data_IF_554471915365
#
_entry.id   IF_554471915365
#
_cell.length_a   1.000
_cell.length_b   1.000
_cell.length_c   1.000
_cell.angle_alpha   90.00
_cell.angle_beta   90.00
_cell.angle_gamma   90.00
#
_symmetry.space_group_name_H-M   'P 1'
#
loop_
_entity.id
_entity.type
_entity.pdbx_description
1 polymer ?
#
# COMPACT_ATOMS: atom_id res chain seq x y z
N UNK A 1 -16.76 -4.49 -68.96
CA UNK A 1 -15.60 -3.99 -68.04
C UNK A 1 -15.74 -4.00 -67.29
N UNK A 2 -15.64 -4.97 -66.62
CA UNK A 2 -15.96 -5.38 -64.51
C UNK A 2 -14.97 -4.67 -63.56
N UNK A 3 -15.48 -4.00 -62.62
CA UNK A 3 -14.87 -3.48 -61.78
C UNK A 3 -14.34 -4.64 -60.50
N UNK A 4 -13.17 -4.59 -60.48
CA UNK A 4 -12.82 -5.82 -59.34
C UNK A 4 -12.76 -4.90 -57.83
N UNK A 5 -13.29 -4.96 -57.27
CA UNK A 5 -13.45 -4.49 -56.00
C UNK A 5 -12.37 -5.25 -55.08
N UNK A 6 -11.12 -4.44 -54.77
CA UNK A 6 -10.14 -4.86 -53.76
C UNK A 6 -10.73 -5.05 -52.04
N UNK A 7 -11.03 -6.64 -51.80
CA UNK A 7 -11.43 -6.45 -50.67
C UNK A 7 -9.81 -6.38 -49.73
N UNK A 8 -9.49 -5.37 -48.99
CA UNK A 8 -8.37 -5.15 -47.83
C UNK A 8 -8.67 -6.01 -47.02
N UNK A 9 -7.58 -7.17 -46.82
CA UNK A 9 -7.86 -8.22 -45.46
C UNK A 9 -7.36 -7.18 -44.42
N UNK A 10 -8.58 -7.08 -43.20
CA UNK A 10 -7.63 -6.57 -41.76
C UNK A 10 -6.22 -7.19 -41.64
N UNK A 11 -4.90 -6.34 -41.41
CA UNK A 11 -3.98 -7.23 -41.14
C UNK A 11 -4.25 -7.49 -39.72
N UNK A 12 -3.51 -8.47 -39.79
CA UNK A 12 -3.29 -9.93 -38.21
C UNK A 12 -2.79 -8.67 -37.23
N UNK A 13 -3.71 -8.35 -36.22
CA UNK A 13 -3.13 -8.04 -34.79
C UNK A 13 -1.64 -8.39 -34.68
N UNK A 14 -0.89 -7.86 -34.92
CA UNK A 14 0.73 -8.55 -34.37
C UNK A 14 1.01 -8.87 -32.81
N UNK A 15 1.48 -9.59 -32.03
CA UNK A 15 1.30 -9.66 -30.95
C UNK A 15 2.02 -8.41 -30.45
N UNK A 16 1.80 -8.28 -29.45
CA UNK A 16 1.99 -6.90 -28.79
C UNK A 16 3.23 -7.06 -28.19
N UNK A 17 4.37 -6.19 -28.58
CA UNK A 17 5.30 -6.31 -28.01
C UNK A 17 5.49 -6.39 -26.66
N UNK A 18 6.40 -7.33 -25.66
CA UNK A 18 6.18 -7.56 -23.95
C UNK A 18 6.14 -5.96 -23.65
N UNK A 19 5.13 -5.30 -22.81
CA UNK A 19 5.41 -3.77 -22.33
C UNK A 19 6.19 -3.97 -21.35
N UNK A 20 7.36 -2.64 -21.85
CA UNK A 20 8.26 -2.48 -20.13
C UNK A 20 7.65 -2.61 -18.67
N UNK A 21 7.94 -2.85 -18.04
CA UNK A 21 7.09 -2.76 -16.64
C UNK A 21 7.12 -1.99 -15.87
N UNK A 22 5.85 -0.91 -15.98
CA UNK A 22 5.34 0.30 -15.45
C UNK A 22 4.75 0.16 -14.06
N UNK A 23 4.96 0.86 -12.97
CA UNK A 23 4.21 1.09 -11.51
C UNK A 23 3.41 1.77 -12.06
N UNK A 24 1.92 1.46 -11.39
CA UNK A 24 0.70 2.14 -11.25
C UNK A 24 0.97 2.65 -9.81
N UNK A 25 1.05 4.15 -9.27
CA UNK A 25 0.52 4.32 -7.83
C UNK A 25 -0.64 4.97 -7.90
N UNK A 26 -1.80 4.06 -7.41
CA UNK A 26 -3.00 4.48 -6.65
C UNK A 26 -3.06 5.35 -5.55
N UNK A 27 -2.83 6.02 -5.20
CA UNK A 27 -2.45 7.18 -3.99
C UNK A 27 -3.13 8.30 -3.72
N UNK A 28 -2.67 9.30 -3.31
CA UNK A 28 -3.34 10.34 -2.32
C UNK A 28 -4.80 10.07 -1.42
N UNK A 29 -4.18 8.55 -0.89
CA UNK A 29 -4.89 8.64 0.55
C UNK A 29 -3.98 7.85 1.71
N UNK A 30 -3.33 9.49 2.41
CA UNK A 30 -2.98 10.87 2.18
C UNK A 30 -1.62 10.87 0.76
N UNK A 31 -1.90 12.28 0.30
CA UNK A 31 -0.88 12.80 -0.51
C UNK A 31 0.60 12.89 0.14
N UNK A 32 0.46 13.04 1.10
CA UNK A 32 1.73 12.96 1.82
C UNK A 32 2.63 12.00 1.94
N UNK A 33 1.67 10.48 1.97
CA UNK A 33 1.87 9.27 2.38
C UNK A 33 2.24 8.69 0.69
N UNK A 34 1.71 9.14 -0.38
CA UNK A 34 1.94 8.57 -1.51
C UNK A 34 3.07 9.14 -2.03
N UNK A 35 3.94 10.51 -1.54
CA UNK A 35 5.28 10.83 -1.84
C UNK A 35 6.56 10.19 -0.73
N UNK A 36 5.97 9.86 0.26
CA UNK A 36 6.82 9.37 0.89
C UNK A 36 6.92 7.50 0.51
N UNK A 37 6.13 6.98 0.21
CA UNK A 37 6.00 5.85 -0.66
C UNK A 37 6.85 5.77 -2.37
N UNK A 38 6.36 6.53 -2.79
CA UNK A 38 7.78 6.76 -3.82
C UNK A 38 9.11 7.30 -4.05
N UNK A 39 9.31 7.64 -2.67
CA UNK A 39 10.69 8.07 -2.11
C UNK A 39 10.98 6.85 -1.82
N UNK A 40 10.13 5.52 -0.29
CA UNK A 40 10.71 4.69 -0.67
C UNK A 40 11.04 3.50 -1.99
N UNK A 41 10.68 3.66 -2.92
CA UNK A 41 10.57 3.46 -4.16
C UNK A 41 11.88 3.45 -4.87
N UNK A 42 12.26 4.69 -5.11
CA UNK A 42 14.12 5.28 -5.19
C UNK A 42 15.19 4.50 -4.52
N UNK A 43 14.60 4.90 -2.89
CA UNK A 43 15.53 4.12 -1.90
C UNK A 43 15.75 2.99 -1.84
N UNK A 44 14.97 1.82 -2.44
CA UNK A 44 15.11 0.20 -2.41
C UNK A 44 15.21 0.13 -3.85
N UNK A 45 15.29 1.14 -4.65
CA UNK A 45 15.88 0.43 -6.13
C UNK A 45 16.92 0.31 -5.98
N UNK A 46 18.24 -0.41 -6.61
CA UNK A 46 19.76 -0.35 -6.87
C UNK A 46 19.78 0.04 -8.36
N UNK A 47 20.11 1.57 -8.35
CA UNK A 47 20.12 2.20 -9.39
C UNK A 47 21.61 3.12 -9.34
N UNK A 48 22.46 3.79 -10.28
CA UNK A 48 23.11 4.44 -10.28
C UNK A 48 22.72 5.51 -11.19
N UNK A 49 21.97 5.60 -12.31
CA UNK A 49 21.17 6.49 -12.98
C UNK A 49 19.82 6.60 -13.21
N UNK A 50 19.15 7.16 -13.78
CA UNK A 50 17.78 7.77 -13.64
C UNK A 50 17.25 6.52 -14.70
N UNK A 51 17.71 6.03 -15.52
CA UNK A 51 17.40 4.74 -16.52
C UNK A 51 17.17 3.23 -15.63
N UNK A 52 17.57 3.34 -14.77
CA UNK A 52 18.05 2.24 -13.67
C UNK A 52 16.59 2.10 -13.20
N UNK A 53 15.98 3.04 -12.58
CA UNK A 53 14.68 3.49 -11.77
C UNK A 53 13.88 2.60 -12.61
N UNK A 54 12.77 2.04 -11.94
CA UNK A 54 11.65 1.76 -12.70
C UNK A 54 10.72 2.44 -13.17
N UNK A 55 10.01 2.81 -14.49
CA UNK A 55 8.60 3.37 -14.53
C UNK A 55 7.77 3.78 -13.84
N UNK A 56 7.16 4.82 -13.40
CA UNK A 56 5.92 5.18 -12.68
C UNK A 56 5.25 6.12 -13.39
N UNK A 57 3.87 5.88 -12.90
CA UNK A 57 2.72 6.44 -12.90
C UNK A 57 2.07 6.51 -11.66
N UNK A 58 1.89 7.83 -11.01
CA UNK A 58 1.68 8.31 -9.63
C UNK A 58 0.33 8.82 -9.69
N UNK A 59 -1.11 8.51 -9.84
CA UNK A 59 -2.05 8.87 -9.46
C UNK A 59 -2.71 9.36 -8.49
N UNK A 60 -2.23 10.58 -7.56
CA UNK A 60 -2.80 11.23 -6.75
C UNK A 60 -3.74 11.33 -6.25
N UNK A 61 -4.81 10.92 -5.86
CA UNK A 61 -6.58 11.36 -6.05
C UNK A 61 -7.01 11.58 -4.31
N UNK A 62 -7.03 12.73 -4.57
CA UNK A 62 -7.19 13.25 -3.39
C UNK A 62 -9.04 13.17 -2.36
N UNK A 63 -9.80 12.66 -3.82
CA UNK A 63 -11.08 12.86 -4.08
C UNK A 63 -11.88 11.85 -3.50
N UNK A 64 -10.99 10.52 -3.45
CA UNK A 64 -11.43 9.47 -2.60
C UNK A 64 -12.14 9.32 -1.34
N UNK A 65 -13.33 9.18 -0.71
CA UNK A 65 -13.83 9.51 0.63
C UNK A 65 -12.82 8.90 2.02
N UNK A 66 -13.08 9.77 2.67
CA UNK A 66 -12.25 9.06 4.20
C UNK A 66 -12.72 7.48 4.06
N UNK A 67 -11.67 6.60 4.25
CA UNK A 67 -11.68 5.46 4.39
C UNK A 67 -12.02 4.84 5.30
N UNK A 68 -11.98 5.22 6.28
CA UNK A 68 -12.29 4.43 7.86
C UNK A 68 -13.54 5.29 8.74
N UNK A 69 -14.21 6.49 7.86
CA UNK A 69 -15.60 7.03 7.89
C UNK A 69 -16.42 5.76 6.82
N UNK A 70 -15.92 5.68 5.93
CA UNK A 70 -16.71 4.89 4.94
C UNK A 70 -16.77 3.47 5.83
N UNK A 71 -15.50 2.80 5.74
CA UNK A 71 -15.91 1.17 6.80
C UNK A 71 -16.77 1.64 7.94
N UNK A 72 -16.47 2.48 9.06
CA UNK A 72 -17.57 2.84 9.89
C UNK A 72 -18.75 2.73 9.85
N UNK A 73 -19.03 3.55 9.27
CA UNK A 73 -20.71 3.89 8.60
C UNK A 73 -21.05 3.00 7.93
N UNK A 74 -20.50 2.16 6.89
CA UNK A 74 -21.14 0.63 6.27
C UNK A 74 -21.24 1.67 4.63
N UNK A 75 -20.97 3.17 4.82
CA UNK A 75 -21.29 3.49 2.88
C UNK A 75 -20.08 3.77 2.41
N UNK A 76 -19.45 2.38 1.37
CA UNK A 76 -18.11 2.02 1.18
C UNK A 76 -18.34 1.86 -0.08
N UNK A 77 -19.23 1.89 -1.05
CA UNK A 77 -20.12 1.91 -2.59
C UNK A 77 -19.30 2.45 -2.92
N UNK A 78 -19.58 4.48 -2.68
CA UNK A 78 -18.32 5.28 -3.14
C UNK A 78 -17.25 5.82 -3.18
N UNK A 79 -16.27 5.02 -2.34
CA UNK A 79 -15.03 4.69 -2.10
C UNK A 79 -14.63 3.36 -3.12
N UNK A 80 -15.74 2.65 -3.20
CA UNK A 80 -15.12 1.44 -3.69
C UNK A 80 -15.03 1.68 -5.49
N UNK A 81 -16.49 2.58 -5.70
CA UNK A 81 -16.28 3.02 -7.26
C UNK A 81 -15.32 3.94 -7.61
N UNK A 82 -14.48 5.19 -7.03
CA UNK A 82 -13.61 5.69 -6.72
C UNK A 82 -12.30 5.02 -6.72
N UNK A 83 -12.10 4.08 -6.68
CA UNK A 83 -10.59 3.12 -6.46
C UNK A 83 -10.88 2.47 -7.46
N UNK A 84 -11.75 1.58 -8.04
CA UNK A 84 -12.07 1.32 -9.16
C UNK A 84 -11.81 2.07 -10.37
N UNK A 85 -12.70 3.00 -10.88
CA UNK A 85 -11.96 4.02 -11.61
C UNK A 85 -10.66 4.35 -12.08
N UNK A 86 -10.04 4.61 -10.68
CA UNK A 86 -8.08 5.34 -10.52
C UNK A 86 -7.73 3.72 -11.32
N UNK A 87 -8.02 2.48 -10.65
CA UNK A 87 -7.15 1.33 -11.04
C UNK A 87 -7.30 1.32 -12.42
N UNK A 88 -8.55 1.07 -13.23
CA UNK A 88 -8.74 1.66 -14.66
C UNK A 88 -8.05 2.13 -15.49
N UNK A 89 -8.23 3.55 -14.62
CA UNK A 89 -6.91 4.72 -15.53
C UNK A 89 -5.76 4.04 -15.48
N UNK A 90 -5.48 3.65 -14.56
CA UNK A 90 -3.41 2.70 -14.35
C UNK A 90 -3.24 1.80 -15.04
N UNK A 91 -3.96 0.95 -15.53
CA UNK A 91 -4.30 0.12 -16.72
C UNK A 91 -4.32 0.39 -18.02
N UNK A 92 -5.07 1.53 -18.32
CA UNK A 92 -5.24 2.19 -19.51
C UNK A 92 -4.16 2.72 -20.16
N UNK A 93 -3.82 3.57 -18.74
CA UNK A 93 -2.29 4.22 -19.35
C UNK A 93 -0.90 3.36 -19.21
N UNK A 94 -1.50 2.30 -19.30
CA UNK A 94 -0.41 1.23 -19.77
C UNK A 94 0.57 0.49 -18.84
N UNK A 95 -0.44 1.00 -17.43
CA UNK A 95 0.48 0.65 -16.10
C UNK A 95 0.29 -1.19 -16.14
N UNK A 96 1.41 -1.70 -15.47
CA UNK A 96 1.67 -3.52 -15.68
C UNK A 96 1.49 -4.03 -14.23
N UNK A 97 1.49 -2.99 -13.61
CA UNK A 97 1.42 -3.48 -11.79
C UNK A 97 0.73 -2.55 -11.12
N UNK A 98 -0.29 -2.53 -9.95
CA UNK A 98 -0.93 -1.36 -9.44
C UNK A 98 -0.07 -1.80 -7.56
N UNK A 99 0.60 -0.54 -7.21
CA UNK A 99 0.57 -0.68 -5.77
C UNK A 99 -0.45 0.79 -5.15
N UNK A 100 -0.88 0.36 -3.94
CA UNK A 100 -1.97 1.12 -3.46
C UNK A 100 -1.55 1.25 -1.88
N UNK A 101 -0.77 2.69 -1.71
CA UNK A 101 0.05 3.12 -0.35
C UNK A 101 -1.11 3.72 0.52
N UNK A 102 -1.88 2.35 0.96
CA UNK A 102 -3.36 2.72 1.72
C UNK A 102 -3.85 1.57 2.24
N UNK A 103 -3.66 1.50 3.82
CA UNK A 103 -3.80 0.07 4.02
C UNK A 103 -5.25 -0.01 4.66
N UNK A 104 -6.00 0.99 4.37
CA UNK A 104 -7.47 0.32 4.54
C UNK A 104 -8.37 0.27 3.18
N UNK A 105 -7.35 0.60 2.11
CA UNK A 105 -8.47 0.66 0.80
C UNK A 105 -8.18 -1.13 0.19
N UNK A 106 -7.17 -1.37 1.28
CA UNK A 106 -6.97 -3.47 0.67
C UNK A 106 -8.03 -4.06 1.20
N UNK A 107 -9.29 -3.34 1.74
CA UNK A 107 -10.68 -3.90 1.91
C UNK A 107 -11.39 -3.92 1.10
N UNK A 108 -11.07 -3.79 -0.34
CA UNK A 108 -11.26 -3.75 -1.64
C UNK A 108 -10.38 -4.61 -2.96
N UNK A 109 -9.27 -4.26 -2.30
CA UNK A 109 -8.55 -4.76 -3.68
C UNK A 109 -9.07 -6.44 -3.85
N UNK A 110 -8.99 -7.14 -3.27
CA UNK A 110 -9.84 -8.61 -4.11
C UNK A 110 -10.67 -8.73 -4.78
N UNK A 111 -11.77 -7.00 -4.40
CA UNK A 111 -13.08 -6.98 -5.45
C UNK A 111 -12.35 -6.48 -6.77
N UNK A 112 -11.72 -5.17 -6.26
CA UNK A 112 -11.06 -4.44 -7.40
C UNK A 112 -10.19 -5.14 -8.60
N UNK A 113 -9.22 -6.15 -7.94
CA UNK A 113 -9.01 -6.91 -8.86
C UNK A 113 -9.85 -8.14 -10.16
N UNK A 114 -10.65 -8.36 -9.70
CA UNK A 114 -11.53 -9.03 -10.35
C UNK A 114 -12.14 -8.50 -11.39
N UNK A 115 -11.50 -6.75 -11.74
CA UNK A 115 -12.49 -6.18 -12.18
C UNK A 115 -11.77 -5.08 -13.44
N UNK A 116 -10.17 -5.86 -13.35
CA UNK A 116 -9.27 -4.95 -14.47
C UNK A 116 -8.08 -6.24 -14.42
N UNK A 117 -7.19 -6.13 -15.51
CA UNK A 117 -6.82 -7.33 -16.00
C UNK A 117 -4.70 -7.42 -15.22
N UNK A 118 -4.81 -6.25 -15.12
CA UNK A 118 -3.15 -5.95 -13.98
C UNK A 118 -3.02 -6.58 -12.74
N UNK A 119 -2.12 -7.08 -12.02
CA UNK A 119 -1.77 -7.37 -10.88
C UNK A 119 -1.95 -5.86 -9.71
N UNK A 120 -2.26 -6.37 -8.41
CA UNK A 120 -2.53 -5.30 -7.61
C UNK A 120 -1.49 -5.81 -6.48
N UNK A 121 -0.47 -5.20 -6.03
CA UNK A 121 0.43 -5.73 -5.29
C UNK A 121 -0.67 -5.52 -3.94
N UNK A 122 -0.75 -6.75 -3.11
CA UNK A 122 -1.35 -7.10 -1.98
C UNK A 122 -0.42 -6.42 -0.54
N UNK A 123 -0.24 -5.37 -0.59
CA UNK A 123 0.62 -4.88 0.94
C UNK A 123 0.27 -5.46 2.40
N UNK A 124 -0.88 -5.99 2.54
CA UNK A 124 -1.72 -6.71 3.79
C UNK A 124 -0.67 -7.79 3.55
N UNK A 125 -0.88 -8.56 2.95
CA UNK A 125 -0.64 -10.17 2.69
C UNK A 125 1.00 -10.64 2.79
N UNK A 126 1.65 -8.87 1.84
CA UNK A 126 2.76 -9.40 1.66
C UNK A 126 3.79 -8.90 3.13
N UNK A 127 3.55 -8.04 3.56
CA UNK A 127 3.59 -8.09 5.27
C UNK A 127 3.65 -9.10 5.78
N UNK A 128 2.09 -9.77 5.61
CA UNK A 128 2.49 -11.25 6.82
C UNK A 128 3.40 -12.25 6.74
N UNK A 129 3.67 -12.27 5.38
CA UNK A 129 4.94 -12.73 4.85
C UNK A 129 5.80 -12.61 5.07
N UNK A 130 6.78 -11.29 5.09
CA UNK A 130 7.69 -10.74 5.53
C UNK A 130 7.79 -11.01 6.91
N UNK A 131 6.92 -10.82 7.68
CA UNK A 131 6.94 -11.41 9.63
C UNK A 131 7.31 -12.85 8.98
N UNK A 132 6.45 -13.72 8.96
CA UNK A 132 7.23 -14.70 8.97
C UNK A 132 8.81 -15.32 8.78
N UNK A 133 8.91 -14.20 7.50
CA UNK A 133 10.30 -14.77 6.79
C UNK A 133 11.19 -14.36 7.86
N UNK A 134 10.93 -13.24 8.90
CA UNK A 134 11.70 -12.26 10.03
C UNK A 134 11.60 -13.32 10.96
N UNK A 135 10.68 -14.57 11.21
CA UNK A 135 10.68 -15.71 12.63
C UNK A 135 9.47 -14.83 13.45
N UNK A 136 9.03 -14.04 12.69
CA UNK A 136 7.72 -13.35 13.96
C UNK A 136 6.82 -14.20 13.71
N UNK A 137 6.03 -14.34 15.21
CA UNK A 137 5.06 -14.60 15.56
C UNK A 137 4.16 -14.26 15.98
N UNK A 138 3.91 -12.90 16.84
CA UNK A 138 3.07 -12.67 17.45
C UNK A 138 3.33 -10.54 17.23
N UNK A 139 2.78 -10.09 16.03
CA UNK A 139 2.75 -8.57 16.02
C UNK A 139 1.44 -8.15 16.02
N UNK A 140 1.75 -6.96 16.52
CA UNK A 140 0.88 -5.93 17.21
C UNK A 140 0.37 -5.00 15.96
N UNK A 141 -1.06 -5.10 15.70
CA UNK A 141 -1.20 -3.98 14.75
C UNK A 141 -1.50 -2.59 15.06
N UNK A 142 -0.98 -1.52 14.42
CA UNK A 142 -0.90 0.08 14.77
C UNK A 142 -1.59 0.37 13.23
N UNK A 143 -3.13 0.63 13.35
CA UNK A 143 -3.47 0.88 12.39
C UNK A 143 -4.72 1.70 12.49
N UNK A 144 -5.40 2.27 11.47
CA UNK A 144 -6.64 3.04 11.95
C UNK A 144 -7.87 1.89 12.42
N UNK A 145 -8.57 2.98 13.21
CA UNK A 145 -10.03 2.05 13.26
C UNK A 145 -10.80 1.41 12.45
N UNK A 146 -10.73 2.17 10.80
CA UNK A 146 -11.07 1.00 9.86
C UNK A 146 -10.44 0.04 9.82
N UNK A 147 -9.09 -0.16 9.44
CA UNK A 147 -8.37 -1.36 9.08
C UNK A 147 -8.77 -2.08 10.25
N UNK A 148 -8.69 -1.89 11.48
CA UNK A 148 -8.55 -3.01 12.69
C UNK A 148 -10.16 -3.46 12.57
N UNK A 149 -11.24 -2.61 11.96
CA UNK A 149 -12.47 -3.38 11.85
C UNK A 149 -12.76 -4.03 10.92
N UNK A 150 -12.23 -3.77 9.81
CA UNK A 150 -12.05 -5.23 8.62
C UNK A 150 -11.37 -5.96 9.05
N UNK A 151 -10.47 -6.41 9.98
CA UNK A 151 -9.63 -7.80 10.61
C UNK A 151 -8.97 -7.93 9.35
N UNK A 152 -8.75 -7.20 8.60
CA UNK A 152 -7.94 -7.52 7.21
C UNK A 152 -6.06 -8.22 7.68
N UNK A 153 -5.57 -7.39 8.94
CA UNK A 153 -4.18 -8.02 9.06
C UNK A 153 -4.54 -9.49 9.75
N UNK A 154 -5.81 -9.12 11.14
CA UNK A 154 -5.81 -10.82 11.37
C UNK A 154 -5.66 -11.27 10.57
N UNK A 155 -6.84 -11.40 9.67
CA UNK A 155 -7.05 -12.93 8.66
C UNK A 155 -5.76 -12.96 7.98
N UNK A 156 -5.32 -12.19 6.87
CA UNK A 156 -3.94 -12.44 6.50
C UNK A 156 -2.71 -12.79 7.43
N UNK A 157 -2.60 -12.10 8.84
CA UNK A 157 -1.19 -12.86 9.77
C UNK A 157 -2.17 -14.26 10.21
N UNK A 158 -3.04 -14.87 10.32
CA UNK A 158 -3.59 -15.79 10.65
C UNK A 158 -3.59 -17.11 9.70
N UNK A 159 -3.70 -16.70 8.14
CA UNK A 159 -3.14 -17.34 7.17
C UNK A 159 -1.73 -17.99 6.86
N UNK A 160 -0.54 -17.13 7.76
CA UNK A 160 0.79 -17.09 7.65
C UNK A 160 0.92 -17.74 9.71
N UNK A 161 -0.44 -18.11 10.45
CA UNK A 161 0.38 -18.75 11.92
C UNK A 161 0.32 -17.55 12.52
N UNK A 162 0.31 -16.44 12.27
CA UNK A 162 0.62 -15.17 12.90
C UNK A 162 -0.10 -14.78 13.81
N UNK A 163 -0.39 -14.65 14.92
CA UNK A 163 -1.17 -13.79 16.31
C UNK A 163 -0.86 -12.75 16.16
N UNK A 164 -1.78 -12.01 15.30
CA UNK A 164 -1.63 -10.86 15.38
C UNK A 164 -2.61 -9.60 15.83
N UNK A 165 -2.36 -8.77 16.57
CA UNK A 165 -3.56 -8.33 17.66
C UNK A 165 -3.20 -6.72 17.81
N UNK A 166 -4.60 -6.10 17.88
CA UNK A 166 -4.92 -4.18 17.94
C UNK A 166 -4.22 -4.28 19.43
N UNK A 167 -3.60 -2.90 19.95
CA UNK A 167 -3.47 -2.59 21.13
C UNK A 167 -4.90 -2.39 21.65
N UNK A 168 -4.44 -2.16 23.27
CA UNK A 168 -5.90 -1.69 23.97
C UNK A 168 -6.21 -0.27 23.52
N UNK A 169 -7.62 0.12 23.89
CA UNK A 169 -8.53 1.15 23.16
C UNK A 169 -7.98 2.53 23.68
N UNK A 170 -6.90 2.27 24.62
CA UNK A 170 -6.45 3.78 25.46
C UNK A 170 -5.74 3.99 24.45
N UNK A 171 -4.60 3.21 23.69
CA UNK A 171 -3.44 3.14 23.07
C UNK A 171 -3.95 3.41 21.89
N UNK A 172 -4.73 2.45 21.32
CA UNK A 172 -5.76 2.75 19.73
C UNK A 172 -6.06 3.99 19.54
N UNK A 173 -6.48 5.04 20.76
CA UNK A 173 -6.82 6.43 20.60
C UNK A 173 -5.86 7.27 20.35
N UNK A 174 -4.48 6.85 20.43
CA UNK A 174 -3.09 7.41 20.40
C UNK A 174 -2.83 7.44 19.06
N UNK A 175 -3.07 6.19 18.73
CA UNK A 175 -2.47 5.83 17.49
C UNK A 175 -3.54 6.46 16.43
N UNK A 176 -4.98 6.46 16.72
CA UNK A 176 -5.83 7.35 15.56
C UNK A 176 -5.59 8.76 16.22
N UNK A 177 -4.92 9.42 17.50
CA UNK A 177 -5.04 10.94 17.19
C UNK A 177 -3.58 11.44 16.51
N UNK A 178 -2.19 10.53 16.25
CA UNK A 178 -0.68 10.65 15.21
C UNK A 178 -1.23 10.95 14.21
N UNK A 179 -1.88 9.73 13.93
CA UNK A 179 -2.73 9.84 11.93
C UNK A 179 -3.50 11.40 11.66
N UNK A 180 -4.20 11.18 12.75
CA UNK A 180 -6.02 12.21 11.84
C UNK A 180 -5.49 13.91 12.57
N UNK A 181 -4.53 13.58 13.76
CA UNK A 181 -4.98 15.08 14.55
C UNK A 181 -3.54 15.63 14.06
N UNK A 182 -2.89 14.62 13.92
CA UNK A 182 -1.13 15.33 13.62
C UNK A 182 -0.69 15.13 11.78
N UNK A 183 -0.16 13.84 11.52
CA UNK A 183 0.16 13.68 9.96
C UNK A 183 -0.71 14.10 9.23
N UNK A 184 -2.25 13.72 9.34
CA UNK A 184 -2.86 13.93 7.93
C UNK A 184 -2.97 15.58 8.41
N UNK A 185 -2.58 16.44 9.48
CA UNK A 185 -3.04 17.99 8.67
C UNK A 185 -1.76 18.73 9.18
N UNK A 186 -0.48 17.57 8.57
CA UNK A 186 0.86 18.36 8.19
C UNK A 186 1.65 18.23 8.97
N UNK A 187 1.31 18.09 10.05
CA UNK A 187 2.34 17.74 11.25
C UNK A 187 3.19 16.65 11.36
N UNK A 188 4.52 16.69 12.18
CA UNK A 188 5.22 15.68 11.99
C UNK A 188 5.31 14.36 13.14
N UNK A 189 3.93 14.79 13.73
CA UNK A 189 3.62 13.38 14.79
C UNK A 189 4.20 13.75 16.40
N UNK A 190 3.83 12.95 17.32
CA UNK A 190 4.03 13.32 18.59
C UNK A 190 4.88 12.38 18.96
N UNK A 191 6.58 12.30 19.35
CA UNK A 191 6.98 11.41 19.78
C UNK A 191 6.64 11.31 21.42
N UNK A 192 5.94 11.93 21.78
CA UNK A 192 5.67 11.84 23.50
C UNK A 192 4.41 10.96 23.41
N UNK A 193 3.67 11.09 22.47
CA UNK A 193 2.56 9.86 22.23
C UNK A 193 2.49 8.44 21.67
N UNK A 194 4.04 8.45 20.66
CA UNK A 194 4.26 7.39 20.35
C UNK A 194 5.19 6.98 21.22
N UNK A 195 6.13 7.28 22.25
CA UNK A 195 6.03 7.06 23.28
C UNK A 195 5.52 6.50 24.50
N UNK A 196 4.37 6.58 24.65
CA UNK A 196 3.39 6.22 25.22
C UNK A 196 2.99 4.39 24.90
N UNK A 197 2.55 4.73 23.29
CA UNK A 197 2.40 3.35 22.06
C UNK A 197 3.58 2.52 22.85
N UNK A 198 4.61 2.68 22.51
CA UNK A 198 5.78 1.95 22.89
C UNK A 198 6.29 1.54 23.86
N UNK A 199 5.89 2.01 25.71
CA UNK A 199 5.77 1.52 26.62
C UNK A 199 4.63 0.38 26.13
N UNK A 200 3.57 0.36 25.86
CA UNK A 200 2.03 -0.13 26.20
C UNK A 200 2.67 -1.41 24.97
N UNK A 201 2.91 -1.61 24.16
CA UNK A 201 3.32 -2.60 23.09
C UNK A 201 4.41 -3.37 23.82
N UNK A 202 5.16 -3.02 24.74
CA UNK A 202 6.22 -3.70 25.41
C UNK A 202 5.54 -4.75 26.52
N UNK A 203 4.34 -4.50 27.16
CA UNK A 203 3.53 -4.85 27.75
C UNK A 203 2.64 -6.39 27.54
N UNK A 204 2.78 -6.06 26.00
CA UNK A 204 1.40 -7.19 25.26
C UNK A 204 2.13 -8.41 24.82
N UNK A 205 3.61 -8.42 24.98
CA UNK A 205 4.30 -9.64 24.79
C UNK A 205 4.57 -10.00 23.10
N UNK A 206 4.14 -8.72 21.98
CA UNK A 206 4.49 -8.38 20.87
C UNK A 206 5.67 -8.65 20.59
N UNK A 207 6.39 -9.70 19.19
CA UNK A 207 7.48 -9.72 18.99
C UNK A 207 7.67 -8.74 18.14
N UNK A 208 7.04 -7.87 17.44
CA UNK A 208 6.76 -6.62 16.40
C UNK A 208 6.03 -6.04 16.81
N UNK A 209 5.84 -4.70 15.97
CA UNK A 209 4.65 -4.02 15.64
C UNK A 209 4.80 -3.65 13.91
N UNK A 210 3.48 -3.72 13.45
CA UNK A 210 2.90 -3.33 11.95
C UNK A 210 2.84 -2.16 12.27
N UNK A 211 3.37 -1.25 11.09
CA UNK A 211 2.92 0.22 10.73
C UNK A 211 2.08 0.46 9.72
N UNK A 212 0.74 -0.30 10.22
CA UNK A 212 -0.18 -1.03 9.63
C UNK A 212 -1.39 0.37 9.12
N UNK A 213 -0.68 1.72 9.05
CA UNK A 213 -1.10 3.30 8.84
C UNK A 213 -0.09 3.30 7.75
N UNK A 214 -0.40 4.08 6.63
CA UNK A 214 1.14 5.01 5.79
C UNK A 214 1.10 6.19 6.58
N UNK A 215 -0.01 6.89 6.68
CA UNK A 215 1.05 8.07 7.94
C UNK A 215 1.87 7.85 9.12
N UNK A 216 1.62 6.12 9.96
CA UNK A 216 3.06 6.29 10.75
C UNK A 216 4.33 5.75 9.64
N UNK A 217 4.24 5.32 8.76
CA UNK A 217 5.36 5.65 7.86
C UNK A 217 6.07 6.61 7.64
N UNK A 218 4.89 8.00 7.26
CA UNK A 218 5.85 9.47 7.24
C UNK A 218 5.65 9.59 9.13
N UNK A 219 5.62 8.79 10.11
CA UNK A 219 5.68 9.72 11.00
C UNK A 219 7.54 8.62 11.01
N UNK A 220 7.33 7.86 11.04
CA UNK A 220 9.14 7.32 10.40
C UNK A 220 9.72 7.73 9.72
N UNK A 221 9.71 8.57 8.70
CA UNK A 221 10.30 9.53 7.76
C UNK A 221 10.97 10.79 8.46
N UNK A 222 10.38 10.78 9.33
CA UNK A 222 10.95 11.99 10.24
C UNK A 222 11.36 11.80 11.45
N UNK A 223 11.01 10.42 12.31
CA UNK A 223 12.10 10.25 13.40
C UNK A 223 12.44 8.50 13.24
N UNK A 224 13.49 8.35 13.75
CA UNK A 224 14.01 6.64 13.54
C UNK A 224 13.36 6.04 14.50
N UNK A 225 12.92 5.40 13.94
CA UNK A 225 11.74 3.74 14.82
C UNK A 225 13.09 2.04 14.56
N UNK A 226 13.16 1.79 15.76
CA UNK A 226 13.77 0.44 16.32
C UNK A 226 13.38 -0.53 15.08
N UNK A 227 14.21 -1.75 14.67
CA UNK A 227 13.84 -2.83 13.95
C UNK A 227 12.54 -3.60 14.28
N UNK A 228 12.21 -3.55 15.38
CA UNK A 228 10.64 -3.60 16.01
C UNK A 228 9.71 -3.30 15.52
N UNK A 229 9.48 -2.21 14.38
CA UNK A 229 8.71 -1.90 14.08
C UNK A 229 8.70 -2.16 12.23
N UNK A 230 7.35 -3.04 11.60
CA UNK A 230 7.56 -3.17 10.25
C UNK A 230 6.69 -2.44 10.06
N UNK A 231 7.07 -1.73 8.81
CA UNK A 231 6.80 -0.83 8.38
C UNK A 231 5.87 -1.44 6.90
N UNK A 232 4.68 -1.48 6.76
CA UNK A 232 3.96 -2.22 5.21
C UNK A 232 4.29 -0.92 4.36
N UNK A 233 4.10 -0.31 4.37
CA UNK A 233 4.42 1.39 2.97
C UNK A 233 6.10 0.09 2.02
N UNK A 234 6.89 0.11 3.21
CA UNK A 234 7.98 -0.12 3.36
C UNK A 234 8.17 -1.45 2.44
N UNK A 235 7.60 -2.69 2.82
CA UNK A 235 7.29 -3.95 2.33
C UNK A 235 6.79 -3.90 0.98
N UNK A 236 5.76 -2.29 0.53
CA UNK A 236 5.00 -2.50 -0.67
C UNK A 236 5.73 -1.89 -1.38
N UNK A 237 6.79 -0.83 -1.20
CA UNK A 237 7.80 -0.33 -1.91
C UNK A 237 8.90 -1.50 -2.82
N UNK A 238 9.45 -2.35 -2.09
CA UNK A 238 9.82 -3.59 -2.21
C UNK A 238 9.35 -4.75 -2.92
N UNK A 239 8.55 -4.69 -2.73
CA UNK A 239 7.96 -5.77 -3.92
C UNK A 239 7.27 -5.04 -5.03
N UNK A 240 6.93 -3.79 -5.12
CA UNK A 240 6.91 -2.93 -6.25
C UNK A 240 8.10 -2.72 -7.25
N UNK A 241 9.56 -2.74 -6.39
CA UNK A 241 10.32 -2.58 -7.63
C UNK A 241 11.38 -3.88 -8.00
N UNK A 242 10.83 -5.43 -6.94
CA UNK A 242 11.09 -6.24 -7.80
C UNK A 242 10.01 -6.85 -8.70
N UNK A 243 8.71 -6.48 -8.83
CA UNK A 243 7.98 -6.99 -9.34
C UNK A 243 7.91 -6.32 -10.83
N UNK A 244 8.65 -4.98 -11.14
CA UNK A 244 9.47 -4.18 -12.01
C UNK A 244 10.57 -4.60 -12.44
N UNK A 245 10.58 -5.72 -11.96
CA UNK A 245 12.06 -6.77 -12.55
C UNK A 245 13.37 -5.80 -12.29
N UNK A 246 13.23 -4.91 -11.11
CA UNK A 246 14.66 -4.10 -10.66
C UNK A 246 14.79 -5.27 -9.41
N UNK A 247 15.99 -4.64 -9.38
CA UNK A 247 16.15 -4.91 -8.04
C UNK A 247 16.85 -4.48 -6.85
N UNK A 248 16.61 -5.09 -5.95
CA UNK A 248 16.56 -4.25 -4.28
C UNK A 248 18.07 -3.57 -3.87
N UNK A 249 18.19 -2.66 -3.60
CA UNK A 249 19.25 -2.05 -2.88
C UNK A 249 19.80 -2.46 -1.84
N UNK A 250 20.99 -3.27 -1.76
CA UNK A 250 21.11 -3.77 -0.37
C UNK A 250 21.65 -2.81 0.74
N UNK A 251 20.91 -2.19 1.79
CA UNK A 251 21.49 -1.67 3.01
C UNK A 251 22.60 -1.90 4.29
#
# INVERSE_FOLDING_TARGET
>A
REAMSTVKTRGSKGAREPREPKLGVLGGMGPQATQVFYQYVLDRTEASCDQEHLPALILSDTGVPDRTASILTGNTEPMYQRLLADARLLEECGCTVIAIPCNTSHYFVDRIQQEIGIPILHMIRETARTLVAQGKRRPAILATDGTIRTGLYQKECAAFGLEAAPPEPAVQRLVMSIIYEEIKRGERGSREKFAQIDRALASMGCDCAILGCTELSVFRSYHSLPPFYVDAMEVLAELAVVRCGKQLRTI
#
